data_IF_099857389871
#
_entry.id   IF_099857389871
#
_cell.length_a   1.000
_cell.length_b   1.000
_cell.length_c   1.000
_cell.angle_alpha   90.00
_cell.angle_beta   90.00
_cell.angle_gamma   90.00
#
_symmetry.space_group_name_H-M   'P 1'
#
loop_
_entity.id
_entity.type
_entity.pdbx_description
1 polymer ?
#
# COMPACT_ATOMS: atom_id res chain seq x y z
N UNK A 1 -9.37 8.65 -12.67
CA UNK A 1 -8.98 7.94 -11.38
C UNK A 1 -9.14 8.54 -10.00
N UNK A 2 -9.53 7.54 -9.30
CA UNK A 2 -9.60 8.22 -7.41
C UNK A 2 -9.11 7.08 -7.13
N UNK A 3 -8.05 7.33 -6.13
CA UNK A 3 -7.36 6.88 -4.97
C UNK A 3 -7.71 6.45 -3.60
N UNK A 4 -8.33 5.68 -2.92
CA UNK A 4 -8.55 5.63 -1.32
C UNK A 4 -6.84 5.56 -0.98
N UNK A 5 -6.58 6.95 0.03
CA UNK A 5 -5.41 6.51 0.58
C UNK A 5 -5.64 6.49 2.12
N UNK A 6 -4.60 4.94 2.53
CA UNK A 6 -5.24 4.42 4.06
C UNK A 6 -3.58 4.47 4.89
N UNK A 7 -4.12 5.50 5.76
CA UNK A 7 -2.87 5.39 6.65
C UNK A 7 -2.58 4.47 8.49
N UNK A 8 -1.47 4.31 8.34
CA UNK A 8 -1.26 3.23 9.09
C UNK A 8 -1.32 3.32 10.57
N UNK A 9 -1.68 2.96 11.69
CA UNK A 9 -1.89 3.71 13.05
C UNK A 9 -0.63 4.34 13.50
N UNK A 10 0.73 4.24 12.98
CA UNK A 10 2.35 4.49 13.00
C UNK A 10 2.28 5.81 12.21
N UNK A 11 2.06 5.70 11.00
CA UNK A 11 2.43 6.83 10.04
C UNK A 11 1.37 7.42 9.21
N UNK A 12 0.83 8.89 9.72
CA UNK A 12 -0.55 9.61 9.30
C UNK A 12 0.63 10.88 9.11
N UNK A 13 0.96 10.69 8.05
CA UNK A 13 1.44 12.06 6.94
C UNK A 13 0.94 12.32 5.35
N UNK A 14 0.33 13.39 5.17
CA UNK A 14 -0.15 13.76 4.30
C UNK A 14 0.44 14.00 2.93
N UNK A 15 1.98 14.24 3.36
CA UNK A 15 3.11 14.84 2.21
C UNK A 15 3.00 14.14 0.61
N UNK A 16 2.70 13.18 0.77
CA UNK A 16 2.10 11.94 -0.69
C UNK A 16 0.93 12.37 -0.93
N UNK A 17 -0.04 12.71 -0.34
CA UNK A 17 -0.90 13.50 -0.53
C UNK A 17 -1.39 14.09 -1.43
N UNK A 18 -0.80 15.37 -1.07
CA UNK A 18 -0.52 16.78 -1.35
C UNK A 18 0.48 16.47 -2.75
N UNK A 19 1.14 15.84 -2.64
CA UNK A 19 2.22 15.31 -4.30
C UNK A 19 0.90 14.68 -5.07
N UNK A 20 0.44 14.16 -4.86
CA UNK A 20 -0.97 13.75 -6.08
C UNK A 20 -1.99 14.15 -6.27
N UNK A 21 -2.18 15.17 -4.97
CA UNK A 21 -3.29 16.19 -5.37
C UNK A 21 -2.50 17.51 -6.75
N UNK A 22 -1.08 17.90 -6.39
CA UNK A 22 -0.74 18.39 -7.36
C UNK A 22 -0.54 18.02 -8.51
N UNK A 23 -0.56 16.82 -8.75
CA UNK A 23 -0.66 15.87 -10.19
C UNK A 23 -1.79 15.99 -11.08
N UNK A 24 -3.03 16.33 -10.19
CA UNK A 24 -4.51 16.58 -10.70
C UNK A 24 -5.15 15.24 -10.58
N UNK A 25 -4.27 14.46 -9.65
CA UNK A 25 -5.14 13.06 -9.48
C UNK A 25 -6.19 12.95 -8.20
N UNK A 26 -7.64 12.72 -7.90
CA UNK A 26 -8.59 12.83 -7.32
C UNK A 26 -8.19 11.87 -6.36
N UNK A 27 -7.89 11.99 -5.01
CA UNK A 27 -7.39 10.82 -3.68
C UNK A 27 -8.12 11.34 -2.53
N UNK A 28 -8.29 10.35 -1.69
CA UNK A 28 -9.30 10.51 -0.51
C UNK A 28 -8.91 9.69 0.54
N UNK A 29 -8.37 10.67 1.98
CA UNK A 29 -8.27 9.76 3.37
C UNK A 29 -9.30 9.04 3.73
N UNK A 30 -9.19 7.52 3.54
CA UNK A 30 -10.04 6.61 4.64
C UNK A 30 -9.49 6.90 6.05
N UNK A 31 -10.98 6.85 7.00
CA UNK A 31 -11.05 6.55 8.33
C UNK A 31 -10.75 6.01 8.90
N UNK A 32 -10.19 4.87 8.14
CA UNK A 32 -9.92 3.23 8.77
C UNK A 32 -8.23 3.61 8.93
N UNK A 33 -7.94 3.26 9.55
CA UNK A 33 -6.44 2.82 9.85
C UNK A 33 -5.94 1.85 9.99
N UNK A 34 -5.10 1.30 9.40
CA UNK A 34 -4.15 -0.05 9.55
C UNK A 34 -2.97 -0.39 10.76
N UNK A 35 -2.60 -1.18 10.96
CA UNK A 35 -1.77 -1.76 11.81
C UNK A 35 -0.57 -2.44 10.80
N UNK A 36 0.18 -2.13 10.61
CA UNK A 36 1.75 -2.80 9.39
C UNK A 36 1.88 -4.16 9.66
N UNK A 37 1.86 -4.31 11.21
CA UNK A 37 2.37 -5.74 11.99
C UNK A 37 1.32 -6.76 12.24
N UNK A 38 0.09 -6.41 11.21
CA UNK A 38 -0.70 -7.41 11.91
C UNK A 38 -1.95 -7.45 10.16
N UNK A 39 -2.65 -8.76 10.03
CA UNK A 39 -3.45 -8.42 9.24
C UNK A 39 -4.88 -8.39 10.40
N UNK A 40 -5.94 -7.56 9.88
CA UNK A 40 -6.97 -6.75 10.61
C UNK A 40 -8.41 -7.39 10.04
N UNK A 41 -8.95 -8.81 10.05
CA UNK A 41 -9.78 -8.74 9.13
C UNK A 41 -11.50 -8.35 9.32
N UNK A 42 -11.54 -7.91 10.74
CA UNK A 42 -12.73 -6.95 10.79
C UNK A 42 -12.71 -5.30 9.93
N UNK A 43 -11.34 -5.01 9.64
CA UNK A 43 -10.83 -3.59 8.90
C UNK A 43 -11.19 -4.42 7.56
N UNK A 44 -10.59 -5.45 6.99
CA UNK A 44 -10.59 -6.45 5.79
C UNK A 44 -11.76 -5.79 5.36
N UNK A 45 -12.97 -6.06 6.13
CA UNK A 45 -14.28 -6.20 5.23
C UNK A 45 -15.01 -4.57 5.00
N UNK A 46 -14.69 -3.83 5.88
CA UNK A 46 -14.76 -2.42 5.91
C UNK A 46 -14.20 -1.69 4.63
N UNK A 47 -12.69 -1.91 4.59
CA UNK A 47 -11.93 -1.47 3.49
C UNK A 47 -12.47 -2.07 2.46
N UNK A 48 -12.91 -3.30 1.63
CA UNK A 48 -13.64 -3.74 0.73
C UNK A 48 -14.75 -2.93 0.33
N UNK A 49 -15.88 -3.00 1.33
CA UNK A 49 -16.89 -1.69 1.46
C UNK A 49 -16.85 -0.39 0.56
N UNK A 50 -15.17 0.61 0.96
CA UNK A 50 -15.22 1.74 0.56
C UNK A 50 -14.29 1.69 -0.50
N UNK A 51 -13.36 0.61 -0.69
CA UNK A 51 -12.91 0.65 -2.32
C UNK A 51 -14.21 0.51 -3.23
N UNK A 52 -15.48 0.11 -2.99
CA UNK A 52 -16.22 0.08 -4.49
C UNK A 52 -16.02 1.48 -5.19
N UNK A 53 -16.01 2.58 -4.09
CA UNK A 53 -15.97 4.25 -4.89
C UNK A 53 -14.72 4.83 -5.68
N UNK A 54 -13.77 3.51 -5.36
CA UNK A 54 -12.26 4.08 -5.74
C UNK A 54 -11.79 2.97 -7.03
N UNK A 55 -10.70 3.74 -7.55
CA UNK A 55 -10.14 3.09 -8.54
C UNK A 55 -9.08 1.77 -8.10
N UNK A 56 -8.10 2.47 -6.92
CA UNK A 56 -7.03 1.69 -6.53
C UNK A 56 -7.00 2.26 -4.90
N UNK A 57 -5.90 1.57 -4.42
CA UNK A 57 -5.65 1.86 -2.54
C UNK A 57 -4.10 2.32 -2.77
N UNK A 58 -3.99 3.71 -2.05
CA UNK A 58 -2.58 3.51 -1.84
C UNK A 58 -1.91 3.45 -0.42
N UNK A 59 -1.16 2.79 0.64
CA UNK A 59 -0.48 3.86 1.71
C UNK A 59 0.83 4.05 1.47
N UNK A 60 0.95 4.44 2.63
CA UNK A 60 2.24 4.72 3.03
C UNK A 60 2.98 3.43 3.59
N UNK A 61 3.83 2.64 3.35
CA UNK A 61 4.68 1.24 3.64
C UNK A 61 3.33 0.32 3.57
N UNK A 62 3.79 -0.75 3.35
CA UNK A 62 3.08 -2.10 2.39
C UNK A 62 2.27 -2.13 4.38
N UNK A 63 0.79 -2.58 3.75
CA UNK A 63 -0.20 -2.93 4.49
C UNK A 63 -0.89 -4.01 4.25
N UNK A 64 -0.35 -5.20 5.06
CA UNK A 64 -0.88 -6.72 4.36
C UNK A 64 -2.72 -6.75 4.72
N UNK A 65 -3.25 -5.54 5.34
CA UNK A 65 -4.70 -5.41 5.76
C UNK A 65 -5.40 -5.13 4.51
N UNK A 66 -4.72 -4.17 4.10
CA UNK A 66 -4.93 -3.26 3.03
C UNK A 66 -5.13 -4.02 1.48
N UNK A 67 -3.54 -4.93 1.60
CA UNK A 67 -3.17 -5.79 0.26
C UNK A 67 -4.67 -6.97 0.32
N UNK A 68 -4.92 -7.20 1.29
CA UNK A 68 -5.87 -8.44 1.55
C UNK A 68 -7.49 -7.50 0.98
N UNK A 69 -7.89 -6.56 1.40
CA UNK A 69 -8.86 -6.04 0.84
C UNK A 69 -9.40 -5.79 -0.44
N UNK A 70 -7.90 -5.26 -1.07
CA UNK A 70 -7.88 -4.99 -2.16
C UNK A 70 -7.57 -6.26 -3.33
N UNK A 71 -7.30 -7.26 -2.71
CA UNK A 71 -7.17 -8.38 -3.67
C UNK A 71 -8.53 -9.11 -3.57
N UNK A 72 -9.05 -8.99 -2.51
CA UNK A 72 -10.96 -9.29 -2.47
C UNK A 72 -11.55 -8.31 -3.51
N UNK A 73 -11.72 -7.07 -3.56
CA UNK A 73 -12.44 -6.16 -3.72
C UNK A 73 -11.77 -6.47 -5.59
N UNK A 74 -10.78 -6.84 -6.02
CA UNK A 74 -10.24 -6.95 -7.55
C UNK A 74 -9.50 -6.16 -7.76
N UNK A 75 -9.09 -4.82 -6.67
CA UNK A 75 -8.42 -3.32 -7.29
C UNK A 75 -6.86 -3.51 -7.19
N UNK A 76 -6.44 -2.57 -7.57
CA UNK A 76 -4.76 -2.68 -7.28
C UNK A 76 -5.15 -1.67 -6.25
N UNK A 77 -3.70 -2.30 -5.47
CA UNK A 77 -2.96 -1.87 -4.55
C UNK A 77 -1.31 -0.83 -4.65
N UNK A 78 -1.04 0.13 -4.12
CA UNK A 78 0.12 0.62 -4.71
C UNK A 78 0.69 0.98 -3.31
N UNK A 79 1.82 0.82 -2.29
CA UNK A 79 2.23 1.16 -1.46
C UNK A 79 4.02 1.05 -1.80
N UNK A 80 4.45 2.54 -1.27
CA UNK A 80 5.25 3.33 -0.97
C UNK A 80 6.21 2.74 0.13
N UNK A 81 7.20 2.00 0.45
CA UNK A 81 7.77 1.88 1.56
C UNK A 81 8.97 2.07 1.53
N UNK A 82 9.15 3.27 2.58
CA UNK A 82 10.83 3.59 3.21
C UNK A 82 11.50 2.77 4.30
N UNK A 83 10.97 2.03 4.59
CA UNK A 83 11.05 1.57 5.76
C UNK A 83 12.30 0.26 5.16
N UNK A 84 13.65 -0.11 5.67
CA UNK A 84 14.00 -1.24 5.49
C UNK A 84 14.80 -1.75 6.75
N UNK A 85 14.84 -3.16 6.94
CA UNK A 85 13.75 -3.74 6.47
C UNK A 85 12.48 -3.84 6.91
N UNK A 86 11.47 -3.82 6.53
CA UNK A 86 10.09 -3.57 6.46
C UNK A 86 9.42 -5.66 6.64
N UNK A 87 8.89 -6.39 7.50
CA UNK A 87 8.54 -7.80 7.49
C UNK A 87 7.47 -7.64 7.22
N UNK A 88 6.66 -6.81 7.25
CA UNK A 88 5.10 -7.14 6.34
C UNK A 88 5.24 -7.28 4.56
N UNK A 89 6.55 -6.84 4.07
CA UNK A 89 6.76 -7.36 2.44
C UNK A 89 6.93 -8.98 2.41
N UNK A 90 7.02 -9.26 3.82
CA UNK A 90 7.51 -10.79 3.38
C UNK A 90 6.50 -11.63 3.29
N UNK A 91 5.20 -11.01 3.76
CA UNK A 91 3.66 -11.86 4.07
C UNK A 91 3.19 -12.12 2.48
N UNK A 92 2.12 -13.11 2.33
CA UNK A 92 2.03 -13.57 1.34
C UNK A 92 1.15 -12.64 0.45
N UNK A 93 0.42 -11.74 1.00
CA UNK A 93 -0.18 -10.25 0.72
C UNK A 93 0.80 -9.89 -0.65
N UNK A 94 1.71 -9.20 -0.31
CA UNK A 94 2.53 -9.15 -0.98
C UNK A 94 3.19 -9.24 -2.47
N UNK A 95 2.76 -10.53 -2.45
CA UNK A 95 2.73 -11.35 -3.88
C UNK A 95 1.82 -11.44 -4.42
N UNK A 96 0.78 -11.08 -4.08
CA UNK A 96 -1.09 -10.68 -4.92
C UNK A 96 -0.95 -10.13 -6.11
N UNK A 97 -1.51 -10.68 -7.40
CA UNK A 97 -1.25 -9.74 -8.59
C UNK A 97 -1.84 -8.60 -8.81
N UNK A 98 -2.92 -8.19 -7.66
CA UNK A 98 -3.72 -6.69 -7.47
C UNK A 98 -2.48 -6.02 -6.33
N UNK A 99 -0.96 -6.49 -5.73
CA UNK A 99 -0.31 -5.58 -4.98
C UNK A 99 0.75 -5.24 -6.05
N UNK A 100 1.11 -3.95 -5.61
CA UNK A 100 2.05 -3.42 -6.40
C UNK A 100 3.07 -2.13 -5.38
N UNK A 101 3.91 -3.19 -4.53
CA UNK A 101 4.80 -2.43 -3.86
C UNK A 101 6.03 -1.87 -4.37
N UNK A 102 6.50 -0.50 -3.83
CA UNK A 102 7.41 0.30 -4.22
C UNK A 102 8.35 0.32 -3.30
N UNK A 103 10.00 0.49 -3.53
CA UNK A 103 10.68 0.28 -2.15
C UNK A 103 11.96 0.85 -2.63
N UNK A 104 12.78 1.31 -1.89
CA UNK A 104 13.86 2.60 -2.04
C UNK A 104 15.31 1.60 -2.54
N UNK A 105 15.12 0.31 -1.28
CA UNK A 105 16.24 -0.29 -1.34
C UNK A 105 16.17 -1.49 -2.89
N UNK A 106 17.21 -0.98 -3.49
CA UNK A 106 17.14 -2.00 -4.86
C UNK A 106 17.72 -3.21 -4.13
N UNK A 107 18.43 -3.85 -3.42
CA UNK A 107 18.46 -4.78 -3.22
C UNK A 107 17.29 -5.93 -2.13
N UNK A 108 16.63 -4.93 -1.22
CA UNK A 108 15.64 -5.43 -1.30
C UNK A 108 14.85 -5.83 -1.91
N UNK A 109 14.13 -4.86 -2.65
CA UNK A 109 13.71 -5.35 -4.03
C UNK A 109 14.50 -6.88 -4.69
N UNK A 110 15.28 -6.94 -5.39
CA UNK A 110 15.89 -8.04 -5.63
C UNK A 110 15.18 -9.61 -4.88
N UNK A 111 15.87 -9.17 -3.12
CA UNK A 111 15.26 -10.53 -2.57
C UNK A 111 13.60 -10.66 -2.65
N UNK A 112 13.12 -9.62 -2.41
CA UNK A 112 11.71 -9.92 -2.81
C UNK A 112 11.03 -9.91 -3.79
N UNK A 113 11.53 -9.92 -4.78
CA UNK A 113 11.30 -10.76 -6.27
C UNK A 113 11.87 -12.01 -6.08
N UNK A 114 13.13 -12.49 -6.04
CA UNK A 114 13.75 -13.93 -5.39
C UNK A 114 12.23 -14.62 -4.46
N UNK A 115 11.67 -13.85 -3.70
CA UNK A 115 10.96 -14.94 -2.64
C UNK A 115 9.60 -14.54 -2.94
N UNK A 116 9.44 -14.41 -4.57
CA UNK A 116 7.70 -14.60 -5.02
C UNK A 116 7.02 -12.92 -5.45
N UNK A 117 7.28 -12.02 -4.87
CA UNK A 117 7.01 -10.66 -4.49
C UNK A 117 7.49 -10.02 -5.83
N UNK A 118 6.90 -10.85 -7.00
CA UNK A 118 7.41 -10.27 -8.79
C UNK A 118 7.14 -8.78 -8.67
N UNK A 119 5.94 -8.13 -8.56
CA UNK A 119 5.09 -6.54 -8.41
C UNK A 119 5.83 -5.41 -7.98
N UNK A 120 7.38 -5.90 -7.12
CA UNK A 120 8.03 -5.13 -6.49
C UNK A 120 8.83 -4.33 -7.55
N UNK A 121 8.80 -2.93 -7.10
CA UNK A 121 8.94 -1.98 -8.37
C UNK A 121 10.42 -0.76 -7.38
N UNK A 122 11.45 -0.68 -7.66
CA UNK A 122 12.70 0.26 -7.03
C UNK A 122 12.28 1.59 -7.51
N UNK A 123 11.93 2.27 -6.72
CA UNK A 123 11.63 4.09 -6.63
C UNK A 123 12.70 4.88 -5.93
N UNK A 124 13.51 5.79 -5.69
CA UNK A 124 13.55 6.23 -5.01
C UNK A 124 13.18 6.85 -3.84
N UNK A 125 13.41 6.71 -2.41
CA UNK A 125 12.86 7.20 -0.97
C UNK A 125 12.33 8.59 -1.44
N UNK A 126 10.80 8.18 -0.83
CA UNK A 126 9.72 9.57 -0.93
C UNK A 126 10.30 10.64 0.06
N UNK A 127 11.16 11.87 -0.33
CA UNK A 127 11.63 12.63 0.30
C UNK A 127 10.61 13.91 -0.24
N UNK A 128 10.55 14.83 1.24
CA UNK A 128 10.01 16.18 0.54
C UNK A 128 11.20 17.45 0.29
#
# INVERSE_FOLDING_TARGET
MRILFVHSLTIQRDDILWGIIELGIDVESSTTLVDLDAVEEDKVESLVAELAGYDLAFSQNFSATLAEACHIAGKPYLSWTYDSPLVALYRKEAAYETSYPFHFDKKQCQRLKAAGVTNIRHMPLPAN
#
